data_IF_355203683320
#
_entry.id   IF_355203683320
#
_cell.length_a   1.000
_cell.length_b   1.000
_cell.length_c   1.000
_cell.angle_alpha   90.00
_cell.angle_beta   90.00
_cell.angle_gamma   90.00
#
_symmetry.space_group_name_H-M   'P 1'
#
loop_
_entity.id
_entity.type
_entity.pdbx_description
1 polymer ?
#
# COMPACT_ATOMS: atom_id res chain seq x y z
N UNK A 1 19.60 -12.46 -21.66
CA UNK A 1 18.52 -12.29 -23.11
C UNK A 1 18.01 -14.44 -23.14
N UNK A 2 17.05 -15.20 -22.60
CA UNK A 2 15.74 -14.76 -23.03
C UNK A 2 14.80 -14.60 -22.11
N UNK A 3 13.38 -14.87 -22.34
CA UNK A 3 12.50 -14.60 -23.25
C UNK A 3 10.61 -14.21 -23.32
N UNK A 4 10.32 -13.40 -23.83
CA UNK A 4 9.30 -13.11 -23.73
C UNK A 4 8.61 -14.20 -24.37
N UNK A 5 7.25 -14.83 -22.75
CA UNK A 5 6.31 -15.74 -23.55
C UNK A 5 5.35 -15.72 -22.35
N UNK A 6 3.82 -15.50 -22.82
CA UNK A 6 3.09 -15.37 -23.98
C UNK A 6 1.59 -14.95 -23.31
N UNK A 7 0.80 -14.28 -24.08
CA UNK A 7 -0.24 -14.51 -24.04
C UNK A 7 -1.35 -16.04 -24.06
N UNK A 8 -2.30 -16.08 -23.47
CA UNK A 8 -3.19 -17.22 -23.72
C UNK A 8 -4.53 -16.71 -23.23
N UNK A 9 -5.16 -16.32 -24.78
CA UNK A 9 -6.84 -16.71 -24.62
C UNK A 9 -7.40 -18.19 -24.95
N UNK A 10 -8.09 -18.24 -24.49
CA UNK A 10 -9.37 -19.87 -24.72
C UNK A 10 -10.34 -19.47 -24.01
N UNK A 11 -11.77 -18.95 -24.02
CA UNK A 11 -12.97 -19.40 -24.06
C UNK A 11 -13.08 -20.55 -23.93
N UNK A 12 -14.39 -19.93 -22.79
CA UNK A 12 -15.24 -21.34 -22.38
C UNK A 12 -16.63 -20.58 -22.43
N UNK A 13 -17.82 -21.10 -23.72
CA UNK A 13 -18.81 -20.71 -23.44
C UNK A 13 -19.97 -21.99 -23.29
N UNK A 14 -21.13 -21.11 -22.63
CA UNK A 14 -22.76 -21.84 -22.61
C UNK A 14 -22.93 -22.63 -21.58
N UNK A 15 -24.07 -22.33 -20.54
CA UNK A 15 -24.53 -22.81 -19.83
C UNK A 15 -25.92 -22.23 -19.32
N UNK A 16 -27.26 -22.00 -19.87
CA UNK A 16 -28.38 -21.14 -19.32
C UNK A 16 -29.10 -21.57 -18.62
N UNK A 17 -29.81 -20.62 -18.43
CA UNK A 17 -31.32 -20.77 -17.74
C UNK A 17 -30.97 -21.32 -15.97
N UNK A 18 -31.96 -20.35 -14.74
CA UNK A 18 -33.06 -20.33 -14.64
C UNK A 18 -33.22 -19.27 -13.30
N UNK A 19 -34.74 -18.60 -13.61
CA UNK A 19 -35.36 -17.80 -12.43
C UNK A 19 -34.95 -17.16 -11.79
N UNK A 20 -35.21 -15.80 -11.36
CA UNK A 20 -35.46 -15.24 -10.10
C UNK A 20 -34.97 -14.31 -9.97
N UNK A 21 -36.31 -13.02 -9.79
CA UNK A 21 -36.42 -11.41 -10.04
C UNK A 21 -36.10 -11.56 -8.41
N UNK A 22 -35.48 -10.02 -8.50
CA UNK A 22 -35.32 -8.72 -7.31
C UNK A 22 -34.74 -7.68 -7.74
N UNK A 23 -35.47 -7.11 -7.43
CA UNK A 23 -34.71 -5.70 -8.23
C UNK A 23 -34.62 -4.75 -7.32
N UNK A 24 -33.18 -4.43 -6.80
CA UNK A 24 -32.61 -3.57 -5.90
C UNK A 24 -31.35 -2.95 -6.53
N UNK A 25 -32.05 -1.76 -6.56
CA UNK A 25 -31.01 -0.77 -7.39
C UNK A 25 -30.49 -0.01 -5.84
N UNK A 26 -29.04 -0.11 -5.93
CA UNK A 26 -28.03 0.41 -4.71
C UNK A 26 -27.15 0.57 -5.55
N UNK A 27 -26.59 1.73 -4.87
CA UNK A 27 -25.34 2.30 -5.38
C UNK A 27 -23.88 2.15 -5.84
N UNK A 28 -23.14 2.80 -7.02
CA UNK A 28 -22.06 2.24 -7.21
C UNK A 28 -21.15 2.54 -6.22
N UNK A 29 -20.61 1.81 -5.12
CA UNK A 29 -19.12 2.14 -4.71
C UNK A 29 -18.26 1.69 -5.40
N UNK A 30 -17.61 2.70 -6.00
CA UNK A 30 -15.70 2.54 -6.89
C UNK A 30 -15.23 3.11 -5.40
N UNK A 31 -14.59 2.43 -5.23
CA UNK A 31 -13.32 3.06 -3.87
C UNK A 31 -12.11 1.78 -4.13
N UNK A 32 -11.14 2.61 -4.64
CA UNK A 32 -9.82 1.60 -4.42
C UNK A 32 -9.52 1.38 -2.84
N UNK A 33 -10.14 0.27 -2.34
CA UNK A 33 -9.37 -0.57 -0.76
C UNK A 33 -8.31 -1.35 -1.20
N UNK A 34 -7.62 -1.48 -2.73
CA UNK A 34 -6.28 -1.98 -2.47
C UNK A 34 -4.87 -1.54 -1.19
N UNK A 35 -5.99 -1.65 -0.21
CA UNK A 35 -5.30 -0.97 1.10
C UNK A 35 -5.55 -1.86 2.43
N UNK A 36 -5.69 -2.93 2.00
CA UNK A 36 -6.13 -3.83 3.68
C UNK A 36 -5.20 -5.36 4.02
N UNK A 37 -3.87 -5.28 2.51
CA UNK A 37 -2.75 -6.18 2.87
C UNK A 37 -1.91 -5.56 3.56
N UNK A 38 -1.50 -4.25 4.00
CA UNK A 38 -0.08 -4.09 4.56
C UNK A 38 -0.25 -4.14 6.01
N UNK A 39 -1.31 -4.33 6.67
CA UNK A 39 -1.66 -3.59 8.06
C UNK A 39 -1.74 -4.93 8.84
N UNK A 40 -1.89 -5.85 8.71
CA UNK A 40 -1.81 -7.38 9.58
C UNK A 40 -0.35 -7.86 9.18
N UNK A 41 0.46 -7.64 8.12
CA UNK A 41 1.25 -8.25 7.58
C UNK A 41 3.10 -7.70 8.43
N UNK A 42 2.22 -6.10 8.38
CA UNK A 42 3.22 -5.57 8.75
C UNK A 42 3.53 -5.24 10.14
N UNK A 43 2.50 -5.16 10.93
CA UNK A 43 2.03 -5.02 12.61
C UNK A 43 2.91 -6.72 13.19
N UNK A 44 3.41 -7.54 12.46
CA UNK A 44 4.19 -8.84 13.30
C UNK A 44 5.47 -8.79 13.00
N UNK A 45 5.78 -8.09 11.88
CA UNK A 45 7.48 -7.44 11.34
C UNK A 45 7.63 -6.63 12.45
N UNK A 46 6.87 -5.85 12.93
CA UNK A 46 7.43 -4.27 13.95
C UNK A 46 7.44 -5.53 15.22
N UNK A 47 7.21 -6.12 15.70
CA UNK A 47 7.37 -6.72 16.64
C UNK A 47 8.16 -7.66 17.17
N UNK A 48 8.93 -8.02 15.95
CA UNK A 48 10.45 -9.21 15.84
C UNK A 48 11.69 -8.11 16.14
N UNK A 49 11.61 -7.16 16.01
CA UNK A 49 12.92 -6.34 15.91
C UNK A 49 13.04 -5.36 17.45
N UNK A 50 12.33 -5.55 18.83
CA UNK A 50 12.92 -5.20 19.91
C UNK A 50 13.48 -3.99 20.08
N UNK A 51 13.84 -3.05 18.58
CA UNK A 51 14.81 -1.92 19.13
C UNK A 51 14.29 -0.23 18.30
N UNK A 52 13.23 -1.09 17.29
CA UNK A 52 12.73 -0.03 16.29
C UNK A 52 10.98 0.94 16.61
N UNK A 53 10.71 1.64 16.21
CA UNK A 53 9.44 1.96 16.49
C UNK A 53 8.45 1.48 15.37
N UNK A 54 7.45 1.05 15.67
CA UNK A 54 6.27 0.57 14.85
C UNK A 54 5.66 1.17 13.74
N UNK A 55 5.60 0.58 12.56
CA UNK A 55 5.27 1.22 11.43
C UNK A 55 4.15 2.24 11.65
N UNK A 56 2.98 2.02 12.96
CA UNK A 56 2.14 2.78 12.99
C UNK A 56 2.69 4.19 14.25
N UNK A 57 3.67 4.32 14.82
CA UNK A 57 4.16 5.40 15.55
C UNK A 57 5.04 6.21 14.13
N UNK A 58 5.81 5.43 13.23
CA UNK A 58 6.77 6.34 12.05
C UNK A 58 5.00 7.34 11.80
N UNK A 59 4.09 6.55 11.35
CA UNK A 59 2.71 6.84 10.35
C UNK A 59 2.30 8.52 11.26
N UNK A 60 2.24 8.07 12.82
CA UNK A 60 1.94 9.48 13.65
C UNK A 60 2.63 10.57 13.45
N UNK A 61 4.09 10.17 13.22
CA UNK A 61 5.10 11.17 13.40
C UNK A 61 5.30 11.94 12.39
N UNK A 62 5.29 11.44 10.85
CA UNK A 62 5.14 11.70 9.55
C UNK A 62 4.08 12.31 8.89
N UNK A 63 2.99 11.52 9.04
CA UNK A 63 1.49 12.25 8.18
C UNK A 63 1.19 13.55 8.81
N UNK A 64 1.57 14.15 9.78
CA UNK A 64 0.75 15.56 10.19
C UNK A 64 1.69 16.21 9.33
N UNK A 65 2.65 16.02 9.57
CA UNK A 65 4.46 17.16 8.59
C UNK A 65 4.09 17.21 6.66
N UNK A 66 3.34 15.69 6.23
CA UNK A 66 3.06 15.69 4.70
C UNK A 66 1.84 15.89 4.67
N UNK A 67 0.99 16.64 4.96
CA UNK A 67 -0.58 17.46 5.32
C UNK A 67 -0.47 17.64 3.77
N UNK A 68 -1.88 17.24 2.91
CA UNK A 68 -2.08 17.93 1.36
C UNK A 68 -1.75 16.68 0.75
N UNK A 69 -0.71 15.99 0.61
CA UNK A 69 0.41 14.72 0.33
C UNK A 69 -0.41 13.25 0.30
N UNK A 70 -0.87 12.43 -1.28
CA UNK A 70 -1.60 11.30 -0.68
C UNK A 70 -0.49 10.55 0.04
N UNK A 71 -1.06 9.62 1.19
CA UNK A 71 -0.07 8.55 1.58
C UNK A 71 -0.27 6.92 0.47
N UNK A 72 0.99 6.48 0.11
CA UNK A 72 1.06 5.25 -0.50
C UNK A 72 1.04 3.87 0.28
N UNK A 73 1.83 4.41 1.31
CA UNK A 73 2.31 3.32 2.32
C UNK A 73 3.86 3.44 2.70
N UNK A 74 4.12 2.19 3.40
CA UNK A 74 5.72 1.99 3.97
C UNK A 74 6.77 0.95 3.38
N UNK A 75 7.45 0.91 3.48
CA UNK A 75 8.42 0.32 2.81
C UNK A 75 9.69 -0.13 3.90
N UNK A 76 9.94 -1.07 4.53
CA UNK A 76 11.19 -1.15 5.79
C UNK A 76 12.20 -1.33 5.21
N UNK A 77 13.40 -0.77 5.10
CA UNK A 77 14.74 -0.90 4.85
C UNK A 77 15.97 -1.88 5.77
N UNK A 78 15.82 -3.14 6.33
CA UNK A 78 16.63 -3.47 7.07
C UNK A 78 18.35 -3.00 7.64
N UNK A 79 18.38 -3.09 6.30
CA UNK A 79 20.15 -2.78 5.93
C UNK A 79 20.18 -1.28 6.19
N UNK A 80 19.47 -0.40 6.08
CA UNK A 80 18.94 1.56 6.08
C UNK A 80 18.71 1.41 7.84
N UNK A 81 18.05 0.57 8.38
CA UNK A 81 17.34 0.63 9.47
C UNK A 81 16.20 1.74 9.58
N UNK A 82 15.52 1.86 8.54
CA UNK A 82 14.90 3.18 7.96
C UNK A 82 13.41 2.70 7.33
N UNK A 83 12.21 3.42 7.62
CA UNK A 83 11.24 3.44 6.46
C UNK A 83 11.16 4.29 5.10
N UNK A 84 11.18 3.90 4.19
CA UNK A 84 10.56 4.85 3.37
C UNK A 84 9.17 4.51 2.89
N UNK A 85 8.49 5.79 3.44
CA UNK A 85 7.46 6.33 3.21
C UNK A 85 6.97 6.82 1.95
N UNK A 86 6.17 6.51 0.77
CA UNK A 86 5.59 6.91 -0.40
C UNK A 86 4.39 7.79 -0.47
N UNK A 87 4.60 8.99 -0.46
CA UNK A 87 3.35 10.00 -1.21
C UNK A 87 2.96 9.97 -2.59
N UNK A 88 1.83 10.47 -2.33
CA UNK A 88 1.96 11.50 -4.28
C UNK A 88 1.48 13.10 -3.92
N UNK A 89 1.68 13.70 -4.40
CA UNK A 89 1.53 14.88 -4.96
C UNK A 89 1.34 15.44 -5.91
N UNK A 90 0.42 16.64 -6.69
CA UNK A 90 0.10 16.40 -8.01
C UNK A 90 0.35 15.15 -9.18
N UNK A 91 -0.14 13.95 -8.85
CA UNK A 91 0.41 12.96 -9.49
C UNK A 91 1.76 12.48 -9.60
N UNK A 92 3.39 13.15 -8.79
CA UNK A 92 4.53 12.90 -8.42
C UNK A 92 4.52 12.10 -7.05
N UNK A 93 5.11 11.09 -7.63
CA UNK A 93 5.81 10.02 -6.29
C UNK A 93 6.70 11.11 -5.33
N UNK A 94 6.84 11.10 -3.80
CA UNK A 94 7.86 11.49 -2.83
C UNK A 94 8.23 10.15 -2.00
N UNK A 95 9.19 10.10 -2.09
CA UNK A 95 9.85 9.55 -0.89
C UNK A 95 10.36 10.17 -0.18
N UNK A 96 9.83 9.88 1.50
CA UNK A 96 10.51 10.13 2.67
C UNK A 96 11.15 9.62 3.16
N UNK A 97 12.39 8.87 4.10
CA UNK A 97 13.11 8.57 4.63
C UNK A 97 12.86 8.70 5.80
N UNK A 98 12.81 7.79 6.88
CA UNK A 98 12.67 7.73 8.37
C UNK A 98 13.29 6.67 9.10
N UNK A 99 14.64 7.17 10.11
CA UNK A 99 15.11 6.42 10.83
C UNK A 99 13.84 5.44 11.66
N UNK A 100 14.19 4.53 12.07
CA UNK A 100 13.15 3.32 12.45
C UNK A 100 13.27 3.57 14.06
N UNK A 101 14.20 4.18 14.15
CA UNK A 101 14.84 4.18 16.28
C UNK A 101 14.03 4.91 16.87
N UNK A 102 14.00 6.36 15.46
CA UNK A 102 13.72 7.42 16.48
C UNK A 102 12.58 8.26 15.75
N UNK A 103 12.20 8.07 14.66
CA UNK A 103 11.02 8.40 13.62
C UNK A 103 11.35 9.55 13.36
N UNK A 104 12.88 9.86 13.32
CA UNK A 104 13.21 11.47 12.68
C UNK A 104 13.16 11.52 10.88
N UNK A 105 12.91 12.44 10.26
CA UNK A 105 13.18 12.29 9.21
C UNK A 105 14.63 12.63 8.35
N UNK A 106 15.30 11.49 8.08
CA UNK A 106 16.79 11.83 7.45
C UNK A 106 16.83 11.88 5.62
N UNK A 107 15.88 11.77 5.25
CA UNK A 107 15.93 12.36 3.27
C UNK A 107 14.25 12.20 2.94
N UNK A 108 14.31 13.12 1.69
CA UNK A 108 13.12 13.37 1.23
C UNK A 108 13.88 13.45 -0.38
N UNK A 109 13.24 12.68 -1.34
CA UNK A 109 13.34 12.64 -2.92
C UNK A 109 11.91 12.89 -3.38
N UNK A 110 11.89 13.29 -4.69
CA UNK A 110 10.59 13.66 -5.46
C UNK A 110 11.48 12.72 -7.22
#
# INVERSE_FOLDING_TARGET
>A
MPAFVSRSLLAGALGALVLGGVCVSMPTKSVHAEEQGGEQGQARKARKAGNILSIRQIEQIVLPRMSGMQYLGPEYDPAAMAYRLKFIDDGKVYFVDVDARTGRIIGQSR
#
